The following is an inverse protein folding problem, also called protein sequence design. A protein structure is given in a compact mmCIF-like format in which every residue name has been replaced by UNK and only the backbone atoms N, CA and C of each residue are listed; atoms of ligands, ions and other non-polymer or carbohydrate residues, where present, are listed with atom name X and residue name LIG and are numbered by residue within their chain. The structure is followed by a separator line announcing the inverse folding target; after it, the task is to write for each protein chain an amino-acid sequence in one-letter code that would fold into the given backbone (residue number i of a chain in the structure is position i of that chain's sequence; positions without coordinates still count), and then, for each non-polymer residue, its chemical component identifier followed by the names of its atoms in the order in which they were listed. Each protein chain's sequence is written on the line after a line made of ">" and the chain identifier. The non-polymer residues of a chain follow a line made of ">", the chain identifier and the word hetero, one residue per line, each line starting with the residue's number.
data_IF_573615684123
#
_entry.id   IF_573615684123
#
_cell.length_a   1.000
_cell.length_b   1.000
_cell.length_c   1.000
_cell.angle_alpha   90.00
_cell.angle_beta   90.00
_cell.angle_gamma   90.00
#
_symmetry.space_group_name_H-M   'P 1'
#
loop_
_entity.id
_entity.type
_entity.pdbx_description
1 polymer ?
#
# COMPACT_ATOMS: atom_id res chain seq x y z
N UNK A 1 2.94 -44.85 -13.08
CA UNK A 1 2.77 -46.04 -13.75
C UNK A 1 1.94 -46.00 -14.67
N UNK A 2 1.64 -47.02 -15.93
CA UNK A 2 1.15 -47.06 -17.09
C UNK A 2 -0.24 -47.66 -16.28
N UNK A 3 -1.59 -47.79 -17.47
CA UNK A 3 -2.03 -47.97 -16.94
C UNK A 3 -2.29 -49.86 -17.09
N UNK A 4 -1.64 -50.19 -17.72
CA UNK A 4 -1.69 -50.97 -18.22
C UNK A 4 -0.86 -52.05 -16.62
N UNK A 5 0.11 -51.56 -16.17
CA UNK A 5 0.68 -52.32 -14.87
C UNK A 5 -0.22 -52.03 -13.68
N UNK A 6 -1.01 -51.15 -13.55
CA UNK A 6 -1.77 -51.56 -12.32
C UNK A 6 -2.83 -51.83 -13.12
N UNK A 7 -3.32 -52.85 -13.92
CA UNK A 7 -4.13 -53.15 -14.02
C UNK A 7 -3.59 -55.08 -14.05
N UNK A 8 -2.49 -54.91 -14.18
CA UNK A 8 -1.42 -56.41 -13.93
C UNK A 8 -1.60 -56.81 -12.49
N UNK A 9 -0.98 -55.62 -11.76
CA UNK A 9 -0.96 -55.87 -10.24
C UNK A 9 -2.34 -56.21 -9.60
N UNK A 10 -3.19 -55.36 -10.26
CA UNK A 10 -4.29 -55.58 -9.40
C UNK A 10 -5.40 -56.75 -9.55
N UNK A 11 -4.92 -57.58 -10.93
CA UNK A 11 -5.44 -58.95 -11.33
C UNK A 11 -4.71 -59.90 -10.34
N UNK A 12 -3.24 -59.80 -10.41
CA UNK A 12 -2.60 -60.33 -9.47
C UNK A 12 -2.96 -60.39 -7.72
N UNK A 13 -3.63 -59.11 -7.24
CA UNK A 13 -4.52 -58.79 -6.12
C UNK A 13 -5.78 -59.41 -5.92
N UNK A 14 -6.81 -59.54 -6.95
CA UNK A 14 -7.48 -60.25 -7.58
C UNK A 14 -7.79 -61.83 -7.22
N UNK A 15 -6.16 -62.17 -8.01
CA UNK A 15 -5.80 -63.77 -7.71
C UNK A 15 -5.23 -64.59 -6.12
N UNK A 16 -5.50 -63.74 -5.75
CA UNK A 16 -5.52 -63.95 -3.76
C UNK A 16 -7.02 -64.57 -3.48
N UNK A 17 -6.98 -65.87 -2.23
CA UNK A 17 -7.97 -65.88 -2.33
C UNK A 17 -8.39 -65.33 -1.42
N UNK A 18 -9.94 -64.87 -1.47
CA UNK A 18 -10.98 -64.17 -1.10
C UNK A 18 -11.43 -62.58 -1.06
N UNK A 19 -10.46 -62.28 -2.39
CA UNK A 19 -10.56 -60.57 -3.04
C UNK A 19 -11.66 -60.74 -3.77
N UNK A 20 -12.56 -59.74 -3.67
CA UNK A 20 -14.35 -59.57 -4.63
C UNK A 20 -13.74 -58.30 -5.20
N UNK A 21 -14.86 -57.86 -6.03
CA UNK A 21 -14.96 -56.64 -7.13
C UNK A 21 -14.67 -55.27 -6.73
N UNK A 22 -15.35 -55.27 -5.39
CA UNK A 22 -15.12 -54.06 -4.27
C UNK A 22 -13.89 -53.24 -4.05
N UNK A 23 -13.06 -54.68 -3.80
CA UNK A 23 -11.87 -54.03 -3.60
C UNK A 23 -11.26 -53.76 -4.54
N UNK A 24 -11.31 -53.99 -5.62
CA UNK A 24 -11.14 -53.31 -6.71
C UNK A 24 -10.82 -52.17 -7.14
N UNK A 25 -12.57 -51.56 -6.82
CA UNK A 25 -13.16 -50.22 -6.88
C UNK A 25 -12.35 -49.29 -5.93
N UNK A 26 -12.56 -49.93 -4.61
CA UNK A 26 -11.72 -49.16 -3.57
C UNK A 26 -10.30 -49.30 -3.96
N UNK A 27 -9.02 -50.01 -4.49
CA UNK A 27 -8.00 -49.62 -4.93
C UNK A 27 -8.08 -48.55 -6.21
N UNK A 28 -9.03 -48.81 -7.08
CA UNK A 28 -9.28 -47.55 -7.71
C UNK A 28 -9.44 -46.46 -7.61
N UNK A 29 -10.53 -46.34 -6.20
CA UNK A 29 -10.59 -45.10 -5.96
C UNK A 29 -9.32 -44.45 -4.93
N UNK A 30 -8.73 -45.27 -4.21
CA UNK A 30 -7.22 -44.91 -3.38
C UNK A 30 -6.44 -44.71 -4.47
N UNK A 31 -5.92 -45.42 -5.62
CA UNK A 31 -5.27 -44.90 -6.91
C UNK A 31 -5.31 -43.46 -7.60
N UNK A 32 -6.61 -42.69 -7.42
CA UNK A 32 -7.39 -41.72 -8.46
C UNK A 32 -7.18 -40.55 -6.81
N UNK A 33 -7.41 -40.99 -5.44
CA UNK A 33 -6.58 -40.15 -4.48
C UNK A 33 -5.58 -39.49 -4.36
N UNK A 34 -4.83 -40.78 -4.25
CA UNK A 34 -3.31 -40.56 -4.48
C UNK A 34 -2.59 -39.63 -5.65
N UNK A 35 -3.52 -40.05 -6.71
CA UNK A 35 -2.90 -39.45 -7.78
C UNK A 35 -3.18 -37.66 -7.68
N UNK A 36 -4.26 -37.18 -7.34
CA UNK A 36 -4.87 -36.34 -7.18
C UNK A 36 -4.28 -35.44 -5.67
N UNK A 37 -3.61 -36.16 -5.21
CA UNK A 37 -2.77 -35.69 -3.57
C UNK A 37 -1.31 -35.23 -3.96
N UNK A 38 -0.99 -36.21 -4.85
CA UNK A 38 0.17 -35.90 -5.70
C UNK A 38 0.51 -34.62 -6.93
N UNK A 39 -0.79 -34.19 -7.66
CA UNK A 39 -1.16 -33.44 -7.74
C UNK A 39 -1.18 -31.85 -6.93
N UNK A 40 -1.79 -32.33 -6.48
CA UNK A 40 -1.84 -30.80 -5.24
C UNK A 40 -0.59 -30.58 -4.52
N UNK A 41 0.45 -31.58 -4.16
CA UNK A 41 1.44 -31.28 -3.46
C UNK A 41 2.40 -30.97 -4.58
N UNK A 42 2.67 -31.48 -5.62
CA UNK A 42 3.21 -30.52 -6.72
C UNK A 42 2.94 -29.53 -7.42
N UNK A 43 1.89 -28.83 -7.47
CA UNK A 43 1.05 -27.50 -7.56
C UNK A 43 1.75 -26.55 -6.10
N UNK A 44 1.92 -27.24 -5.22
CA UNK A 44 2.27 -26.68 -4.07
C UNK A 44 3.65 -26.12 -4.04
N UNK A 45 3.89 -27.32 -4.22
CA UNK A 45 5.88 -27.27 -4.28
C UNK A 45 6.27 -26.07 -5.23
N UNK A 46 5.01 -26.00 -6.46
CA UNK A 46 5.60 -25.09 -7.28
C UNK A 46 5.26 -23.03 -7.07
N UNK A 47 4.00 -23.35 -6.42
CA UNK A 47 3.66 -22.18 -5.53
C UNK A 47 4.44 -21.88 -4.38
N UNK A 48 5.23 -22.87 -3.75
CA UNK A 48 6.16 -22.25 -3.20
C UNK A 48 7.58 -22.10 -3.25
N UNK A 49 7.76 -22.29 -4.56
CA UNK A 49 9.12 -21.99 -5.51
C UNK A 49 8.84 -20.15 -6.22
N UNK A 50 7.81 -20.02 -6.80
CA UNK A 50 7.53 -19.02 -7.65
C UNK A 50 7.36 -17.95 -5.94
N UNK A 51 6.80 -18.30 -5.09
CA UNK A 51 6.77 -17.55 -3.74
C UNK A 51 8.02 -16.92 -3.47
N UNK A 52 9.04 -17.61 -3.19
CA UNK A 52 10.44 -17.79 -2.57
C UNK A 52 11.07 -17.12 -3.53
N UNK A 53 10.67 -17.48 -5.51
CA UNK A 53 11.83 -16.53 -6.18
C UNK A 53 11.40 -15.09 -6.44
N UNK A 54 9.98 -14.76 -5.92
CA UNK A 54 9.65 -12.89 -5.68
C UNK A 54 9.71 -12.49 -4.72
N UNK A 55 10.13 -13.38 -3.59
CA UNK A 55 10.55 -12.78 -2.59
C UNK A 55 11.80 -12.53 -2.70
N UNK A 56 13.19 -13.34 -3.33
CA UNK A 56 14.28 -12.98 -3.43
C UNK A 56 14.17 -11.69 -4.34
N UNK A 57 13.52 -11.64 -5.29
CA UNK A 57 13.16 -10.41 -6.16
C UNK A 57 12.92 -9.25 -5.62
N UNK A 58 12.16 -9.41 -4.89
CA UNK A 58 12.01 -8.24 -4.10
C UNK A 58 12.52 -7.42 -3.31
N UNK A 59 13.59 -8.03 -2.30
CA UNK A 59 14.26 -7.64 -1.68
C UNK A 59 16.15 -6.79 -2.44
N UNK A 60 16.01 -7.69 -3.98
CA UNK A 60 16.83 -7.64 -4.69
C UNK A 60 16.38 -5.80 -5.12
N UNK A 61 15.24 -5.43 -5.40
CA UNK A 61 14.49 -4.02 -6.03
C UNK A 61 14.48 -3.12 -4.38
N UNK A 62 14.10 -3.70 -3.33
CA UNK A 62 14.39 -3.10 -1.76
C UNK A 62 15.42 -2.31 -1.77
N UNK A 63 16.87 -3.59 -2.12
CA UNK A 63 18.26 -3.36 -1.64
C UNK A 63 18.67 -2.36 -3.01
N UNK A 64 18.04 -2.35 -4.39
CA UNK A 64 18.42 -1.10 -5.56
C UNK A 64 18.07 -0.03 -4.73
N UNK A 65 16.51 0.21 -4.51
CA UNK A 65 15.74 1.50 -4.01
C UNK A 65 16.92 1.59 -2.98
N UNK A 66 17.50 1.11 -2.03
CA UNK A 66 18.24 1.78 -0.74
C UNK A 66 19.15 2.40 -0.81
N UNK A 67 19.57 1.75 -2.54
CA UNK A 67 20.89 2.42 -2.94
C UNK A 67 20.99 3.81 -3.48
N UNK A 68 19.59 3.77 -4.42
CA UNK A 68 19.73 4.87 -5.21
C UNK A 68 18.55 5.66 -4.39
N UNK A 69 18.41 5.68 -2.89
CA UNK A 69 17.58 6.40 -1.97
C UNK A 69 18.31 7.90 -2.50
N UNK A 70 17.15 9.37 -3.19
CA UNK A 70 17.64 10.38 -2.65
C UNK A 70 16.41 11.09 -2.04
N UNK A 71 16.93 12.25 -1.20
CA UNK A 71 15.72 13.44 -0.52
C UNK A 71 14.89 13.61 -1.37
N UNK A 72 13.78 13.46 -0.70
CA UNK A 72 12.22 13.35 -1.82
C UNK A 72 11.31 12.83 -2.47
N UNK A 73 12.39 11.74 -2.93
CA UNK A 73 11.71 10.52 -3.42
C UNK A 73 10.50 10.20 -3.16
N UNK A 74 9.62 9.84 -4.10
CA UNK A 74 8.04 9.54 -4.18
C UNK A 74 8.64 7.76 -4.34
N UNK A 75 7.84 6.88 -3.19
CA UNK A 75 8.16 5.05 -3.59
C UNK A 75 6.68 5.27 -4.14
N UNK A 76 6.06 4.75 -5.34
CA UNK A 76 4.87 4.55 -5.66
C UNK A 76 4.15 2.62 -5.00
N UNK A 77 4.85 2.20 -5.31
CA UNK A 77 4.55 1.17 -4.33
C UNK A 77 4.90 0.66 -2.82
N UNK A 78 3.80 0.42 -2.07
CA UNK A 78 3.38 0.67 -0.96
C UNK A 78 4.19 -0.28 -0.30
N UNK A 79 4.45 -2.24 -1.12
CA UNK A 79 4.90 -3.13 -0.37
C UNK A 79 5.98 -2.60 0.00
N UNK A 80 6.95 -2.33 -1.22
CA UNK A 80 8.28 -1.68 -1.17
C UNK A 80 8.78 -0.83 -0.28
N UNK A 81 8.23 -0.18 -0.19
CA UNK A 81 8.29 1.61 1.09
C UNK A 81 7.97 0.58 2.06
N UNK A 82 7.12 -0.17 2.42
CA UNK A 82 7.37 -0.94 4.02
C UNK A 82 8.34 -1.88 4.05
N UNK A 83 8.88 -2.35 2.90
CA UNK A 83 10.15 -3.36 3.27
C UNK A 83 11.41 -2.64 3.73
N UNK A 84 11.19 -1.27 2.27
CA UNK A 84 12.48 -0.52 2.53
C UNK A 84 12.36 0.23 4.25
N UNK A 85 11.62 0.92 4.72
CA UNK A 85 11.18 0.84 6.59
C UNK A 85 11.59 0.58 7.61
N UNK A 86 11.33 -0.89 7.15
CA UNK A 86 11.16 -1.83 8.50
C UNK A 86 12.77 -2.50 8.00
N UNK A 87 12.83 -2.73 7.18
CA UNK A 87 14.80 -2.96 7.14
C UNK A 87 15.74 -1.67 7.45
N UNK A 88 15.49 -0.63 6.62
CA UNK A 88 16.61 0.52 6.90
C UNK A 88 16.07 2.00 7.19
N UNK A 89 14.47 1.96 7.83
CA UNK A 89 14.13 3.40 8.52
C UNK A 89 12.99 3.03 9.75
N UNK A 90 13.94 1.79 10.10
CA UNK A 90 13.45 1.40 12.19
C UNK A 90 14.78 1.02 12.68
N UNK A 91 14.57 1.14 13.69
CA UNK A 91 15.07 0.80 14.81
C UNK A 91 15.69 -0.62 14.78
N UNK A 92 14.19 -1.45 14.57
CA UNK A 92 14.74 -2.77 14.66
C UNK A 92 14.75 -3.69 13.58
N UNK A 93 15.48 -2.69 12.44
CA UNK A 93 15.53 -3.55 11.49
C UNK A 93 17.20 -3.46 11.51
N UNK A 94 18.00 -3.19 10.26
CA UNK A 94 19.62 -2.84 10.07
C UNK A 94 19.79 -1.52 10.87
N UNK A 95 18.92 -0.42 10.81
CA UNK A 95 19.18 0.72 11.51
C UNK A 95 18.50 1.84 10.40
N UNK A 96 18.51 3.06 11.55
CA UNK A 96 17.96 4.16 10.99
C UNK A 96 18.62 4.93 10.24
N UNK A 97 18.86 4.47 8.40
CA UNK A 97 19.59 5.39 7.57
C UNK A 97 18.47 6.75 6.97
N UNK A 98 17.24 6.72 6.97
CA UNK A 98 16.59 8.01 6.62
C UNK A 98 14.91 7.92 7.45
N UNK A 99 14.50 8.63 7.17
CA UNK A 99 13.09 9.06 7.47
C UNK A 99 11.78 8.99 6.36
N UNK A 100 11.17 8.01 6.44
CA UNK A 100 10.05 8.30 5.24
C UNK A 100 8.48 7.85 6.08
N UNK A 101 7.49 8.68 5.27
CA UNK A 101 6.49 8.59 6.08
C UNK A 101 5.27 8.10 4.25
N UNK A 102 3.87 7.92 4.78
CA UNK A 102 3.34 8.26 4.09
C UNK A 102 1.60 9.28 4.18
N UNK A 103 1.43 9.45 2.96
CA UNK A 103 -0.27 10.02 3.14
C UNK A 103 0.53 11.87 3.00
N UNK A 104 -0.93 12.67 3.73
CA UNK A 104 -0.32 14.23 4.38
C UNK A 104 0.69 14.55 5.32
N UNK A 105 0.64 13.42 6.09
CA UNK A 105 1.77 13.80 7.36
C UNK A 105 3.35 14.03 6.74
N UNK A 106 3.60 12.90 5.70
CA UNK A 106 5.19 13.52 5.47
C UNK A 106 4.95 14.25 4.75
N UNK A 107 3.88 15.14 3.86
CA UNK A 107 3.96 16.51 3.02
C UNK A 107 4.08 17.37 4.13
N UNK A 108 3.55 17.02 4.98
CA UNK A 108 3.76 18.17 6.50
C UNK A 108 5.04 18.33 6.47
N UNK A 109 5.85 17.12 6.83
CA UNK A 109 6.38 17.55 7.56
C UNK A 109 7.63 17.96 6.52
N UNK A 110 7.95 17.35 5.36
CA UNK A 110 8.78 17.92 3.97
C UNK A 110 8.54 19.84 3.89
N UNK A 111 7.39 19.95 3.88
CA UNK A 111 6.81 21.52 4.08
C UNK A 111 7.55 21.98 4.99
N UNK A 112 7.10 21.57 6.48
CA UNK A 112 8.39 22.41 7.23
C UNK A 112 9.43 22.40 7.53
N UNK A 113 10.24 21.57 7.27
CA UNK A 113 11.84 21.49 6.82
C UNK A 113 12.10 22.33 5.59
N UNK A 114 11.35 23.17 5.03
CA UNK A 114 11.65 23.92 3.40
C UNK A 114 11.84 25.28 4.30
N UNK A 115 13.40 25.48 3.75
CA UNK A 115 13.87 26.98 4.17
C UNK A 115 13.43 28.00 2.72
N UNK A 116 12.37 28.51 2.64
CA UNK A 116 11.44 29.62 1.78
C UNK A 116 12.76 30.36 1.40
N UNK A 117 13.47 30.48 1.93
CA UNK A 117 14.69 32.00 1.69
C UNK A 117 15.87 30.93 1.09
N UNK A 118 16.42 29.98 1.22
CA UNK A 118 17.30 29.19 0.58
C UNK A 118 16.91 28.59 -0.68
N UNK A 119 15.83 28.25 -0.51
CA UNK A 119 15.24 27.86 -1.70
C UNK A 119 15.01 28.93 -2.69
N UNK A 120 14.41 30.25 -2.56
CA UNK A 120 14.33 31.48 -3.30
C UNK A 120 15.57 32.22 -4.08
N UNK A 121 16.81 31.52 -3.34
CA UNK A 121 17.95 32.15 -3.81
C UNK A 121 18.59 31.11 -4.99
N UNK A 122 17.95 29.89 -4.51
CA UNK A 122 18.45 28.41 -5.64
C UNK A 122 17.62 28.76 -6.78
N UNK A 123 16.53 29.24 -6.91
CA UNK A 123 15.54 29.50 -7.87
C UNK A 123 16.02 30.24 -8.59
N UNK A 124 16.60 31.48 -7.89
CA UNK A 124 16.99 33.09 -8.86
C UNK A 124 18.16 32.59 -9.27
N UNK A 125 19.17 31.58 -8.65
CA UNK A 125 20.40 31.43 -9.24
C UNK A 125 19.84 30.55 -10.80
N UNK A 126 19.09 29.53 -10.62
CA UNK A 126 18.50 28.54 -12.07
C UNK A 126 18.23 29.17 -12.70
N UNK A 127 17.57 30.49 -12.71
CA UNK A 127 16.62 31.47 -13.55
C UNK A 127 17.89 32.35 -14.24
N UNK A 128 18.61 32.54 -13.88
CA UNK A 128 19.99 33.22 -14.59
C UNK A 128 20.69 32.38 -15.06
N UNK A 129 21.23 30.83 -14.77
CA UNK A 129 22.40 29.77 -15.42
C UNK A 129 21.27 28.99 -16.63
N UNK A 130 20.07 28.54 -16.01
CA UNK A 130 19.20 27.78 -16.99
C UNK A 130 18.23 28.24 -18.01
N UNK A 131 18.10 28.04 -19.39
CA UNK A 131 17.23 28.23 -20.51
C UNK A 131 15.66 27.29 -20.82
N UNK A 132 15.21 27.86 -21.35
CA UNK A 132 13.95 27.35 -21.94
C UNK A 132 13.00 27.10 -20.87
N UNK A 133 12.54 25.80 -20.72
CA UNK A 133 11.47 24.84 -20.30
C UNK A 133 12.28 25.34 -18.55
N UNK A 134 13.62 24.32 -18.15
CA UNK A 134 13.98 24.87 -16.63
C UNK A 134 13.65 26.10 -16.03
N UNK A 135 13.95 27.17 -16.81
CA UNK A 135 13.91 28.51 -16.79
C UNK A 135 12.60 29.00 -15.87
N UNK A 136 11.80 28.61 -17.16
CA UNK A 136 10.21 28.67 -16.85
C UNK A 136 9.15 27.93 -15.60
N UNK A 137 9.65 26.68 -15.33
CA UNK A 137 9.44 25.97 -14.17
C UNK A 137 10.05 26.99 -13.27
N UNK A 138 11.33 27.21 -13.05
CA UNK A 138 12.00 27.52 -12.17
C UNK A 138 11.12 29.34 -11.54
N UNK A 139 10.88 29.69 -12.44
CA UNK A 139 9.57 31.04 -12.77
C UNK A 139 8.76 31.06 -12.05
N UNK A 140 8.03 30.48 -12.28
CA UNK A 140 6.45 29.44 -11.56
C UNK A 140 6.49 29.08 -10.16
N UNK A 141 7.86 28.73 -10.10
CA UNK A 141 7.88 28.30 -8.26
C UNK A 141 8.11 29.31 -7.45
N UNK A 142 9.31 29.78 -8.11
CA UNK A 142 9.37 31.60 -7.33
C UNK A 142 9.02 32.46 -7.13
N UNK A 143 7.68 32.50 -8.11
CA UNK A 143 6.29 33.46 -7.43
C UNK A 143 5.88 32.57 -6.54
N UNK A 144 5.44 31.55 -6.27
CA UNK A 144 4.44 30.68 -5.33
C UNK A 144 5.68 30.81 -4.08
N UNK A 145 6.94 30.58 -4.12
CA UNK A 145 7.86 30.94 -2.65
C UNK A 145 7.62 32.44 -2.16
N UNK A 146 7.85 33.22 -3.25
CA UNK A 146 7.88 35.11 -2.82
C UNK A 146 6.45 35.38 -2.34
N UNK A 147 5.57 34.65 -2.47
CA UNK A 147 4.23 35.05 -2.17
C UNK A 147 3.96 34.36 -0.55
N UNK A 148 4.40 33.02 -0.72
CA UNK A 148 4.68 33.07 1.33
C UNK A 148 5.79 33.69 2.04
N UNK A 149 6.52 33.74 1.37
CA UNK A 149 7.67 35.03 2.26
C UNK A 149 6.86 36.67 2.81
N UNK A 150 6.55 37.00 1.48
CA UNK A 150 5.14 38.19 1.74
C UNK A 150 4.50 37.80 2.83
N UNK A 151 3.70 37.10 2.50
CA UNK A 151 2.70 36.72 3.12
C UNK A 151 2.64 36.36 4.93
N UNK A 152 4.01 36.36 5.25
CA UNK A 152 4.74 35.36 6.15
C UNK A 152 3.64 33.97 6.97
N UNK A 153 2.67 33.24 6.05
CA UNK A 153 2.22 32.47 6.10
C UNK A 153 2.94 30.90 5.72
N UNK A 154 2.49 30.01 6.59
CA UNK A 154 3.70 28.63 6.61
C UNK A 154 3.44 27.92 5.71
N UNK A 155 4.14 27.32 4.72
CA UNK A 155 3.45 26.20 3.68
C UNK A 155 2.90 25.22 4.50
N UNK A 156 3.30 25.12 5.70
CA UNK A 156 2.67 23.75 6.21
C UNK A 156 0.92 23.64 6.93
N UNK A 157 0.97 24.72 7.10
CA UNK A 157 -0.61 25.19 7.16
C UNK A 157 -1.51 24.83 6.08
N UNK A 158 -1.18 24.74 4.79
CA UNK A 158 -1.84 23.90 3.50
C UNK A 158 -2.32 22.45 4.32
N UNK A 159 -1.60 21.67 5.47
CA UNK A 159 -2.21 20.44 5.84
C UNK A 159 -2.54 20.32 7.08
N UNK A 160 -4.01 20.27 6.88
CA UNK A 160 -5.20 20.56 7.98
C UNK A 160 -5.15 19.47 9.42
N UNK A 161 -4.96 19.96 10.59
CA UNK A 161 -4.92 19.00 11.75
C UNK A 161 -6.20 19.30 12.34
N UNK A 162 -6.91 20.35 12.16
CA UNK A 162 -8.27 20.45 12.45
C UNK A 162 -8.74 21.27 11.80
N UNK A 163 -10.17 20.38 11.54
CA UNK A 163 -11.38 21.04 10.41
C UNK A 163 -12.12 21.60 10.97
N UNK A 164 -12.38 23.22 10.68
CA UNK A 164 -13.28 23.99 11.35
C UNK A 164 -14.99 23.26 10.63
N UNK A 165 -15.96 23.56 11.49
CA UNK A 165 -17.70 22.67 11.25
C UNK A 165 -18.22 24.30 11.41
N UNK A 166 -18.35 24.84 10.60
CA UNK A 166 -19.82 25.88 10.18
C UNK A 166 -20.94 26.06 11.07
N UNK A 167 -20.93 27.01 11.89
CA UNK A 167 -22.17 27.20 12.90
C UNK A 167 -23.20 26.51 12.47
N UNK A 168 -24.29 26.07 13.33
CA UNK A 168 -25.48 25.18 12.58
C UNK A 168 -26.49 26.38 12.35
N UNK A 169 -26.69 27.36 12.27
CA UNK A 169 -27.62 28.07 11.56
C UNK A 169 -27.32 28.85 10.22
N UNK A 170 -25.93 28.53 9.64
CA UNK A 170 -25.79 28.15 8.15
C UNK A 170 -25.90 26.88 7.77
N UNK A 171 -26.47 25.92 8.32
CA UNK A 171 -26.76 24.90 7.94
C UNK A 171 -27.81 24.19 8.39
N UNK A 172 -28.72 25.04 8.10
CA UNK A 172 -30.15 24.53 8.67
C UNK A 172 -30.47 23.29 8.36
N UNK A 173 -31.15 22.52 9.37
CA UNK A 173 -32.29 21.40 8.76
C UNK A 173 -33.38 21.37 8.94
N UNK A 174 -34.35 21.17 7.70
CA UNK A 174 -35.58 21.81 7.59
C UNK A 174 -36.23 20.07 7.65
N UNK A 175 -37.40 20.38 8.40
CA UNK A 175 -38.12 19.28 8.29
C UNK A 175 -39.18 20.09 7.60
N UNK A 176 -39.97 18.37 7.37
CA UNK A 176 -40.94 18.30 5.74
C UNK A 176 -41.82 17.59 6.40
N UNK A 177 -42.90 17.83 5.72
CA UNK A 177 -44.47 17.03 6.26
C UNK A 177 -44.33 15.43 6.29
N UNK A 178 -44.95 15.03 6.93
CA UNK A 178 -44.46 13.35 7.40
C UNK A 178 -43.48 13.05 8.12
N UNK A 179 -42.52 13.53 9.09
CA UNK A 179 -41.51 13.55 10.04
C UNK A 179 -40.49 13.08 9.04
N UNK A 180 -40.47 13.89 7.43
CA UNK A 180 -38.56 13.39 7.35
C UNK A 180 -38.13 14.54 7.32
N UNK A 181 -36.89 14.76 7.38
CA UNK A 181 -36.01 15.89 7.65
C UNK A 181 -35.12 16.15 5.87
N UNK A 182 -35.41 17.33 5.80
CA UNK A 182 -34.45 17.28 4.71
C UNK A 182 -32.98 18.01 5.09
N UNK A 183 -32.21 17.52 4.91
CA UNK A 183 -30.63 18.05 5.61
C UNK A 183 -29.83 18.47 4.03
N UNK A 184 -29.09 19.55 4.55
CA UNK A 184 -28.06 20.07 3.59
C UNK A 184 -26.79 18.93 3.14
N UNK A 185 -26.57 18.84 2.14
CA UNK A 185 -25.06 18.33 1.75
C UNK A 185 -24.24 17.92 2.46
N UNK A 186 -24.14 19.11 2.84
CA UNK A 186 -22.51 19.55 3.99
C UNK A 186 -23.04 18.48 5.22
N UNK A 187 -24.43 18.52 6.01
CA UNK A 187 -24.18 18.15 7.05
C UNK A 187 -23.48 16.24 6.88
N UNK A 188 -23.87 16.13 5.89
CA UNK A 188 -23.57 14.55 5.23
C UNK A 188 -22.17 14.15 4.85
N UNK A 189 -21.47 15.64 4.45
CA UNK A 189 -20.38 15.32 4.44
C UNK A 189 -19.41 15.65 5.87
N UNK A 190 -19.69 16.53 6.50
CA UNK A 190 -19.34 16.31 8.54
C UNK A 190 -19.61 14.98 8.52
N UNK A 191 -20.57 14.21 8.48
CA UNK A 191 -20.85 12.92 9.42
C UNK A 191 -19.91 12.08 9.01
N UNK A 192 -19.65 12.32 7.14
CA UNK A 192 -18.49 10.95 6.60
C UNK A 192 -17.05 11.17 7.53
N UNK A 193 -16.74 12.47 7.46
CA UNK A 193 -15.61 12.99 7.96
C UNK A 193 -15.60 12.45 9.34
N UNK A 194 -16.51 12.49 9.74
CA UNK A 194 -16.21 12.34 11.78
C UNK A 194 -16.17 11.08 11.99
N UNK A 195 -17.05 10.26 11.09
CA UNK A 195 -17.04 8.54 11.42
C UNK A 195 -16.14 7.79 10.87
N UNK A 196 -15.51 8.40 9.80
CA UNK A 196 -14.32 8.48 9.45
C UNK A 196 -13.19 8.14 10.58
N UNK A 197 -12.94 9.54 10.75
CA UNK A 197 -12.53 10.08 11.96
C UNK A 197 -12.07 9.41 13.33
N UNK A 198 -13.34 8.91 13.53
CA UNK A 198 -13.14 7.85 14.98
C UNK A 198 -13.16 6.70 14.48
N UNK A 199 -13.25 6.16 13.51
CA UNK A 199 -13.03 4.76 13.10
C UNK A 199 -11.63 4.76 13.51
N UNK A 200 -10.76 5.74 12.83
CA UNK A 200 -9.73 5.71 12.56
C UNK A 200 -8.88 5.61 14.10
N UNK A 201 -9.09 6.46 14.90
CA UNK A 201 -9.15 6.47 16.35
C UNK A 201 -9.51 5.02 17.26
N UNK A 202 -10.13 4.38 17.02
CA UNK A 202 -10.23 3.13 17.60
C UNK A 202 -9.71 2.49 17.13
N UNK A 203 -8.95 2.53 15.73
CA UNK A 203 -8.22 1.18 15.22
C UNK A 203 -6.82 1.67 15.73
N UNK A 204 -5.99 2.66 16.28
CA UNK A 204 -5.25 3.25 16.50
C UNK A 204 -5.43 2.62 18.23
N UNK A 205 -6.06 2.65 18.55
CA UNK A 205 -6.14 2.60 20.60
C UNK A 205 -6.07 0.98 20.41
N UNK A 206 -6.28 0.41 19.12
CA UNK A 206 -6.88 -0.99 19.74
C UNK A 206 -5.27 -1.74 18.87
N UNK A 207 -4.23 -1.23 18.05
CA UNK A 207 -3.14 -1.54 17.66
C UNK A 207 -2.10 -1.09 18.23
#
# INVERSE_FOLDING_TARGET
>A
MDGAEVRELAYDLCLKEGARKDDLDTVGQWALKVREMYSDIESRRDDAREAGVDSVRRLEETWKLFRELEPKLVVNDEQLFRELKDRFGSPYGFGVYFRGGMGAEAIRDLLRDLDLTDESKTLRETIKTSKGQKQQRAIKRLKVVEAFIKSENKPEWMILEAVPVIPPELRPMVQLDGGRFATSDLNDLYRRVINRNNRLKRLLDLG
#
